data_IF_219020239873
#
_entry.id   IF_219020239873
#
_cell.length_a   1.000
_cell.length_b   1.000
_cell.length_c   1.000
_cell.angle_alpha   90.00
_cell.angle_beta   90.00
_cell.angle_gamma   90.00
#
_symmetry.space_group_name_H-M   'P 1'
#
loop_
_entity.id
_entity.type
_entity.pdbx_description
1 polymer ?
#
# COMPACT_ATOMS: atom_id res chain seq x y z
N UNK A 1 2.37 -32.08 -16.14
CA UNK A 1 0.82 -30.96 -15.96
C UNK A 1 0.28 -31.39 -15.55
N UNK A 2 -0.42 -30.27 -14.32
CA UNK A 2 -1.36 -30.39 -13.45
C UNK A 2 -2.07 -29.84 -13.85
N UNK A 3 -3.03 -30.65 -14.09
CA UNK A 3 -4.70 -29.48 -14.60
C UNK A 3 -5.46 -29.69 -13.38
N UNK A 4 -6.03 -28.25 -13.66
CA UNK A 4 -7.14 -28.22 -12.67
C UNK A 4 -8.24 -28.11 -12.70
N UNK A 5 -8.70 -28.93 -14.01
CA UNK A 5 -9.79 -29.07 -14.31
C UNK A 5 -10.54 -30.17 -13.07
N UNK A 6 -11.92 -29.72 -12.72
CA UNK A 6 -12.56 -30.42 -11.51
C UNK A 6 -12.14 -29.93 -10.38
N UNK A 7 -11.15 -28.98 -10.20
CA UNK A 7 -10.88 -28.59 -8.56
C UNK A 7 -11.49 -27.40 -8.38
N UNK A 8 -11.63 -27.34 -6.99
CA UNK A 8 -11.43 -25.61 -6.34
C UNK A 8 -10.65 -25.43 -6.24
N UNK A 9 -10.70 -23.66 -6.68
CA UNK A 9 -9.04 -23.06 -6.75
C UNK A 9 -9.31 -21.84 -5.89
N UNK A 10 -8.46 -21.00 -5.12
CA UNK A 10 -8.29 -20.28 -4.53
C UNK A 10 -7.27 -19.46 -5.09
N UNK A 11 -7.35 -18.42 -5.78
CA UNK A 11 -6.56 -17.75 -6.35
C UNK A 11 -6.14 -16.00 -5.46
N UNK A 12 -5.22 -16.09 -5.51
CA UNK A 12 -4.49 -14.54 -4.41
C UNK A 12 -3.79 -14.11 -5.43
N UNK A 13 -4.09 -12.61 -5.89
CA UNK A 13 -3.36 -11.45 -6.70
C UNK A 13 -3.11 -10.80 -6.14
N UNK A 14 -1.29 -10.64 -6.49
CA UNK A 14 -0.23 -9.92 -5.49
C UNK A 14 0.93 -9.29 -6.94
N UNK A 15 1.63 -8.54 -6.05
CA UNK A 15 2.76 -7.99 -6.88
C UNK A 15 4.00 -8.43 -5.69
N UNK A 16 5.36 -8.24 -6.21
CA UNK A 16 6.32 -7.83 -5.06
C UNK A 16 6.20 -6.22 -4.96
N UNK A 17 5.80 -5.50 -5.10
CA UNK A 17 6.18 -4.38 -4.78
C UNK A 17 4.24 -4.18 -3.73
N UNK A 18 3.96 -4.96 -3.72
CA UNK A 18 2.04 -5.08 -3.23
C UNK A 18 2.46 -5.31 -1.36
N UNK A 19 2.81 -4.33 -0.44
CA UNK A 19 3.58 -4.49 0.82
C UNK A 19 2.23 -5.79 1.82
N UNK A 20 0.83 -5.06 1.26
CA UNK A 20 -0.62 -5.87 2.22
C UNK A 20 -0.66 -7.09 1.77
N UNK A 21 -0.26 -7.73 0.39
CA UNK A 21 -0.34 -8.73 -0.78
C UNK A 21 0.69 -9.77 0.54
N UNK A 22 2.22 -9.30 0.78
CA UNK A 22 3.22 -9.72 1.48
C UNK A 22 2.81 -9.97 2.63
N UNK A 23 2.24 -9.70 3.44
CA UNK A 23 1.42 -9.36 4.69
C UNK A 23 0.48 -10.76 4.69
N UNK A 24 -0.08 -11.51 3.67
CA UNK A 24 -1.52 -12.03 3.54
C UNK A 24 -0.92 -13.22 3.39
N UNK A 25 0.21 -13.43 3.35
CA UNK A 25 1.21 -14.82 2.68
C UNK A 25 0.81 -15.43 3.93
N UNK A 26 1.01 -15.67 5.13
CA UNK A 26 1.49 -15.93 6.44
C UNK A 26 0.24 -16.90 6.64
N UNK A 27 -1.25 -15.90 5.83
CA UNK A 27 -2.60 -16.16 6.55
C UNK A 27 -3.02 -17.20 5.31
N UNK A 28 -2.51 -16.95 4.27
CA UNK A 28 -2.74 -18.28 3.10
C UNK A 28 -2.29 -19.59 3.32
N UNK A 29 -1.53 -19.12 3.83
CA UNK A 29 -0.41 -20.65 4.11
C UNK A 29 -0.49 -21.53 5.27
N UNK A 30 -1.50 -20.67 6.25
CA UNK A 30 -1.94 -20.79 7.00
C UNK A 30 -3.15 -22.41 6.96
N UNK A 31 -3.69 -21.11 5.56
CA UNK A 31 -5.34 -22.45 5.49
C UNK A 31 -5.35 -23.21 4.13
N UNK A 32 -3.72 -22.75 3.76
CA UNK A 32 -3.22 -24.02 3.25
C UNK A 32 -2.45 -25.34 3.40
N UNK A 33 -2.14 -24.95 4.69
CA UNK A 33 -1.60 -25.96 5.69
C UNK A 33 -3.10 -26.52 6.24
N UNK A 34 -4.24 -25.82 6.79
CA UNK A 34 -5.41 -26.51 7.10
C UNK A 34 -6.22 -27.81 6.31
N UNK A 35 -6.03 -27.26 4.99
CA UNK A 35 -6.68 -28.03 4.02
C UNK A 35 -5.64 -28.86 3.12
N UNK A 36 -4.75 -29.10 3.24
CA UNK A 36 -3.64 -29.49 2.21
C UNK A 36 -3.98 -31.78 2.51
N UNK A 37 -4.85 -31.56 2.79
CA UNK A 37 -5.33 -33.52 3.12
C UNK A 37 -6.32 -33.29 1.77
N UNK A 38 -7.43 -31.72 1.41
CA UNK A 38 -7.65 -32.02 0.45
C UNK A 38 -7.12 -32.13 -0.82
N UNK A 39 -7.52 -33.05 -2.04
CA UNK A 39 -6.96 -33.15 -2.80
C UNK A 39 -7.66 -32.00 -4.63
N UNK A 40 -9.12 -32.23 -3.60
CA UNK A 40 -9.64 -31.39 -4.61
C UNK A 40 -9.93 -29.71 -4.74
N UNK A 41 -8.85 -29.26 -3.71
CA UNK A 41 -8.60 -27.96 -3.50
C UNK A 41 -7.30 -27.55 -3.78
N UNK A 42 -7.00 -26.07 -4.52
CA UNK A 42 -5.59 -25.74 -5.07
C UNK A 42 -5.52 -24.20 -4.42
N UNK A 43 -4.26 -24.14 -4.25
CA UNK A 43 -4.14 -22.50 -3.75
C UNK A 43 -3.33 -22.12 -4.74
N UNK A 44 -3.58 -21.16 -5.41
CA UNK A 44 -2.23 -20.67 -6.29
C UNK A 44 -2.33 -18.52 -6.00
N UNK A 45 -0.96 -18.37 -5.85
CA UNK A 45 -0.55 -16.99 -5.50
C UNK A 45 -0.02 -16.45 -7.14
N UNK A 46 -1.04 -15.44 -7.91
CA UNK A 46 -0.84 -15.22 -9.28
C UNK A 46 -0.32 -13.87 -9.27
N UNK A 47 0.98 -13.37 -10.28
CA UNK A 47 0.94 -11.93 -10.38
C UNK A 47 1.38 -11.64 -11.81
N UNK A 48 1.16 -11.08 -12.62
CA UNK A 48 1.79 -10.43 -13.97
C UNK A 48 3.17 -10.34 -14.16
N UNK A 49 4.23 -10.30 -13.18
CA UNK A 49 5.53 -9.67 -12.85
C UNK A 49 6.19 -11.12 -13.63
N UNK A 50 7.40 -10.81 -14.26
CA UNK A 50 8.25 -11.62 -14.99
C UNK A 50 8.81 -12.81 -13.77
N UNK A 51 8.83 -14.34 -14.03
CA UNK A 51 9.92 -15.06 -13.03
C UNK A 51 11.21 -14.29 -12.64
N UNK A 52 11.96 -13.75 -12.86
CA UNK A 52 13.16 -13.16 -12.61
C UNK A 52 13.23 -11.84 -11.63
N UNK A 53 12.36 -11.40 -11.65
CA UNK A 53 11.46 -10.60 -10.69
C UNK A 53 10.94 -10.76 -9.25
N UNK A 54 9.80 -11.75 -9.76
CA UNK A 54 9.67 -12.78 -8.70
C UNK A 54 10.40 -13.71 -7.50
N UNK A 55 11.69 -14.10 -8.23
CA UNK A 55 12.58 -14.89 -7.57
C UNK A 55 13.16 -14.38 -6.29
N UNK A 56 13.85 -12.84 -6.22
CA UNK A 56 14.60 -12.24 -5.20
C UNK A 56 12.81 -12.36 -4.00
N UNK A 57 11.79 -12.12 -4.11
CA UNK A 57 10.91 -11.98 -3.41
C UNK A 57 10.52 -13.62 -2.30
N UNK A 58 10.97 -14.44 -3.56
CA UNK A 58 10.44 -16.06 -3.15
C UNK A 58 11.76 -16.05 -2.24
N UNK A 59 12.74 -15.77 -2.33
CA UNK A 59 14.17 -16.43 -2.11
C UNK A 59 13.57 -15.73 0.12
N UNK A 60 13.38 -14.84 0.39
CA UNK A 60 12.87 -14.11 1.32
C UNK A 60 11.45 -14.16 2.26
N UNK A 61 10.20 -14.85 1.29
CA UNK A 61 9.03 -14.58 1.92
C UNK A 61 8.29 -16.21 1.39
N UNK A 62 8.21 -16.73 2.28
CA UNK A 62 7.92 -18.34 2.20
C UNK A 62 6.21 -18.83 1.74
N UNK A 63 6.50 -18.62 -0.09
CA UNK A 63 4.68 -18.71 -0.41
C UNK A 63 4.74 -20.51 -0.34
N UNK A 64 3.64 -21.03 0.28
CA UNK A 64 3.42 -22.95 0.45
C UNK A 64 2.41 -22.69 -1.11
N UNK A 65 1.68 -21.78 -1.47
CA UNK A 65 0.95 -22.14 -2.42
C UNK A 65 1.43 -21.89 -3.81
N UNK A 66 1.11 -22.32 -5.18
CA UNK A 66 1.84 -22.39 -6.37
C UNK A 66 1.64 -21.24 -6.84
N UNK A 67 2.52 -20.43 -7.11
CA UNK A 67 3.02 -19.56 -7.72
C UNK A 67 2.98 -19.65 -8.92
N UNK A 68 2.33 -18.70 -9.57
CA UNK A 68 2.08 -18.44 -10.84
C UNK A 68 2.52 -16.96 -11.69
N UNK A 69 3.04 -16.93 -12.61
CA UNK A 69 3.53 -15.90 -13.20
C UNK A 69 2.56 -15.42 -14.85
N UNK A 70 1.64 -14.80 -15.03
CA UNK A 70 0.63 -14.49 -15.77
C UNK A 70 0.82 -13.08 -16.69
N UNK A 71 2.04 -13.33 -17.26
CA UNK A 71 2.49 -12.12 -17.76
C UNK A 71 1.32 -12.12 -19.10
N UNK A 72 0.54 -12.49 -19.55
CA UNK A 72 -0.26 -12.49 -20.97
C UNK A 72 -1.19 -11.50 -20.35
N UNK A 73 -1.47 -11.38 -18.45
CA UNK A 73 -2.61 -10.71 -18.16
C UNK A 73 -4.13 -11.39 -18.41
N UNK A 74 -4.00 -12.20 -19.09
CA UNK A 74 -5.71 -12.83 -19.40
C UNK A 74 -6.00 -13.07 -18.24
N UNK A 75 -6.14 -14.07 -16.88
CA UNK A 75 -6.22 -14.13 -15.77
C UNK A 75 -6.72 -12.67 -14.79
N UNK A 76 -6.03 -11.97 -15.05
CA UNK A 76 -6.10 -10.93 -14.36
C UNK A 76 -7.49 -9.69 -14.95
N UNK A 77 -7.13 -9.52 -16.80
CA UNK A 77 -8.31 -9.13 -17.36
C UNK A 77 -9.80 -10.26 -16.57
N UNK A 78 -9.91 -11.30 -17.33
CA UNK A 78 -11.23 -12.23 -16.74
C UNK A 78 -11.80 -12.45 -15.58
N UNK A 79 -10.70 -11.96 -14.50
CA UNK A 79 -11.24 -11.77 -13.18
C UNK A 79 -11.31 -10.08 -12.60
N UNK A 80 -11.38 -9.18 -13.70
CA UNK A 80 -11.15 -8.12 -13.13
C UNK A 80 -10.34 -7.23 -12.19
N UNK A 81 -9.27 -7.81 -12.12
CA UNK A 81 -8.47 -7.58 -11.01
C UNK A 81 -7.75 -6.55 -10.98
N UNK A 82 -7.38 -6.05 -12.67
CA UNK A 82 -7.37 -4.27 -13.40
C UNK A 82 -8.47 -3.99 -13.43
N UNK A 83 -9.09 -2.80 -13.14
CA UNK A 83 -10.04 -1.85 -13.29
C UNK A 83 -9.50 -0.68 -14.14
N UNK A 84 -9.91 0.42 -14.95
CA UNK A 84 -9.67 1.34 -15.40
C UNK A 84 -8.02 1.67 -15.32
N UNK A 85 -6.89 1.05 -15.39
CA UNK A 85 -5.80 0.55 -15.29
C UNK A 85 -5.32 1.06 -13.79
N UNK A 86 -6.18 0.78 -12.71
CA UNK A 86 -5.79 -0.03 -11.04
C UNK A 86 -5.56 -1.06 -10.71
N UNK A 87 -4.58 -1.58 -10.60
CA UNK A 87 -4.19 -2.97 -9.92
C UNK A 87 -5.04 -3.07 -8.71
N UNK A 88 -6.10 -4.11 -8.33
CA UNK A 88 -6.70 -4.34 -7.07
C UNK A 88 -6.26 -5.44 -6.46
N UNK A 89 -5.58 -5.37 -5.69
CA UNK A 89 -4.43 -6.28 -5.23
C UNK A 89 -4.16 -5.80 -3.65
N UNK A 90 -4.41 -6.27 -2.85
CA UNK A 90 -4.17 -8.05 -2.39
C UNK A 90 -6.13 -8.41 -3.09
N UNK A 91 -5.88 -9.15 -3.87
CA UNK A 91 -7.73 -9.68 -3.83
C UNK A 91 -7.57 -10.95 -4.25
N UNK A 92 -8.45 -11.88 -3.27
CA UNK A 92 -8.76 -13.15 -3.57
C UNK A 92 -9.92 -13.75 -3.67
N UNK A 93 -9.92 -14.97 -4.71
CA UNK A 93 -10.67 -15.60 -5.67
C UNK A 93 -11.25 -16.82 -5.41
N UNK A 94 -12.25 -17.04 -5.17
CA UNK A 94 -12.57 -18.51 -5.25
C UNK A 94 -13.97 -18.97 -6.50
N UNK A 95 -13.08 -20.20 -6.76
CA UNK A 95 -13.50 -20.17 -8.36
C UNK A 95 -14.27 -21.90 -8.06
N UNK A 96 -15.04 -22.73 -8.09
CA UNK A 96 -15.80 -23.65 -8.12
C UNK A 96 -15.42 -24.79 -9.38
N UNK A 97 -15.47 -26.02 -8.97
CA UNK A 97 -15.25 -26.94 -9.33
C UNK A 97 -15.82 -26.99 -11.48
N UNK A 98 -16.42 -26.57 -11.37
CA UNK A 98 -17.30 -25.87 -13.45
C UNK A 98 -16.42 -25.22 -13.32
N UNK A 99 -15.76 -23.85 -13.20
CA UNK A 99 -15.10 -22.75 -13.20
C UNK A 99 -16.21 -21.55 -13.13
N UNK A 100 -16.73 -21.88 -11.90
CA UNK A 100 -17.72 -20.30 -11.42
C UNK A 100 -16.78 -19.98 -10.45
N UNK A 101 -17.13 -18.66 -10.25
CA UNK A 101 -16.55 -17.34 -9.48
C UNK A 101 -17.79 -17.48 -8.47
N UNK A 102 -17.24 -17.59 -7.19
CA UNK A 102 -18.20 -18.13 -5.66
C UNK A 102 -17.70 -16.75 -5.08
N UNK A 103 -16.72 -16.63 -4.61
CA UNK A 103 -16.35 -15.08 -4.00
C UNK A 103 -15.24 -14.48 -4.78
N UNK A 104 -15.13 -13.25 -4.47
CA UNK A 104 -14.06 -12.08 -4.33
C UNK A 104 -14.10 -11.14 -3.31
N UNK A 105 -12.49 -11.11 -2.58
CA UNK A 105 -12.46 -10.88 -1.75
C UNK A 105 -11.03 -10.12 -1.24
N UNK A 106 -10.85 -9.64 0.05
CA UNK A 106 -9.71 -9.49 1.13
C UNK A 106 -9.09 -10.79 1.30
N UNK A 107 -7.71 -10.81 0.98
CA UNK A 107 -7.59 -12.25 1.49
C UNK A 107 -7.38 -12.73 2.98
N UNK A 108 -7.39 -11.43 3.80
CA UNK A 108 -7.79 -11.55 5.58
C UNK A 108 -9.38 -11.69 5.42
N UNK A 109 -10.31 -11.83 4.82
CA UNK A 109 -11.69 -12.09 4.92
C UNK A 109 -11.25 -13.45 4.80
N UNK A 110 -10.66 -14.63 4.40
CA UNK A 110 -11.30 -15.24 3.40
C UNK A 110 -10.77 -16.42 5.04
N UNK A 111 -11.57 -16.87 5.43
CA UNK A 111 -11.17 -18.16 6.36
C UNK A 111 -11.38 -19.46 6.56
N UNK A 112 -11.64 -20.27 7.26
CA UNK A 112 -12.05 -21.82 7.36
C UNK A 112 -13.55 -22.39 6.58
N UNK A 113 -14.12 -21.27 7.68
CA UNK A 113 -15.31 -21.53 7.64
C UNK A 113 -16.17 -21.24 5.99
N UNK A 114 -15.40 -20.17 5.55
CA UNK A 114 -15.84 -19.81 3.78
C UNK A 114 -15.58 -20.77 3.33
N UNK A 115 -14.07 -21.41 3.31
CA UNK A 115 -13.72 -22.27 2.19
C UNK A 115 -14.41 -23.33 2.59
N UNK A 116 -15.19 -23.79 3.81
CA UNK A 116 -15.92 -25.20 4.46
C UNK A 116 -17.39 -25.08 3.10
N UNK A 117 -17.61 -23.86 3.53
CA UNK A 117 -19.05 -23.60 2.97
C UNK A 117 -18.54 -23.43 1.38
N UNK A 118 -17.65 -23.03 0.86
CA UNK A 118 -17.37 -23.03 -0.38
C UNK A 118 -16.99 -24.30 -0.66
N UNK A 119 -16.28 -25.66 -0.42
CA UNK A 119 -16.52 -26.78 -0.93
C UNK A 119 -17.30 -27.62 -1.16
N UNK A 120 -18.37 -26.74 -0.07
CA UNK A 120 -19.71 -28.30 0.16
C UNK A 120 -21.05 -27.85 -0.90
N UNK A 121 -20.45 -26.48 -1.62
CA UNK A 121 -21.04 -25.56 -2.77
C UNK A 121 -22.40 -24.36 -2.06
N UNK A 122 -22.24 -24.41 -0.80
CA UNK A 122 -22.92 -23.67 0.08
C UNK A 122 -23.29 -22.00 -0.58
N UNK A 123 -23.78 -21.52 -0.01
CA UNK A 123 -23.91 -19.94 0.16
C UNK A 123 -22.66 -19.20 0.65
N UNK A 124 -21.47 -18.75 0.25
CA UNK A 124 -20.64 -17.90 1.31
C UNK A 124 -21.59 -16.81 1.98
N UNK A 125 -21.74 -16.90 3.04
CA UNK A 125 -22.14 -15.75 3.87
C UNK A 125 -21.17 -14.61 3.92
N UNK A 126 -21.65 -13.79 3.61
CA UNK A 126 -20.81 -12.47 3.69
C UNK A 126 -20.99 -12.23 5.19
N UNK A 127 -19.46 -12.02 5.72
CA UNK A 127 -19.82 -11.71 7.42
C UNK A 127 -20.33 -10.06 7.30
N UNK A 128 -21.61 -9.86 7.43
CA UNK A 128 -22.38 -8.60 7.31
C UNK A 128 -21.57 -8.15 8.87
N UNK A 129 -20.25 -7.39 8.62
CA UNK A 129 -20.11 -5.65 9.53
C UNK A 129 -21.34 -5.22 9.55
N UNK A 130 -22.60 -5.68 10.37
CA UNK A 130 -23.40 -4.72 10.95
C UNK A 130 -23.82 -3.77 10.86
N UNK A 131 -22.45 -3.63 11.98
CA UNK A 131 -22.22 -2.32 12.73
C UNK A 131 -21.40 -1.35 12.05
N UNK A 132 -20.57 -1.81 11.02
CA UNK A 132 -19.72 -1.24 9.64
C UNK A 132 -20.53 0.02 8.69
N UNK A 133 -21.94 -0.63 8.27
CA UNK A 133 -22.61 0.08 7.55
C UNK A 133 -22.82 0.95 7.15
N UNK A 134 -22.77 2.14 8.42
CA UNK A 134 -23.22 3.42 8.82
C UNK A 134 -21.53 4.46 8.62
N UNK A 135 -20.61 4.05 9.11
CA UNK A 135 -19.77 4.04 9.18
C UNK A 135 -18.66 4.12 7.70
N UNK A 136 -18.83 3.02 6.70
CA UNK A 136 -18.92 3.18 5.69
C UNK A 136 -19.17 3.85 4.56
N UNK A 137 -20.55 4.56 4.78
CA UNK A 137 -21.10 5.33 4.10
C UNK A 137 -20.76 6.93 4.23
N UNK A 138 -19.97 7.14 5.42
CA UNK A 138 -19.00 8.39 5.44
C UNK A 138 -18.12 8.49 4.75
N UNK A 139 -17.69 6.93 5.16
CA UNK A 139 -16.49 6.76 4.33
C UNK A 139 -15.93 7.07 2.92
N UNK A 140 -17.06 6.52 2.10
CA UNK A 140 -17.62 6.14 0.92
C UNK A 140 -17.72 7.54 0.32
N UNK A 141 -18.51 8.69 0.99
CA UNK A 141 -18.47 10.07 1.07
C UNK A 141 -17.71 10.96 0.36
N UNK A 142 -16.81 11.12 1.15
CA UNK A 142 -15.00 11.97 0.85
C UNK A 142 -14.53 11.40 -0.65
N UNK A 143 -13.98 9.63 -0.42
CA UNK A 143 -13.31 9.19 -1.79
C UNK A 143 -14.26 9.25 -2.65
N UNK A 144 -15.78 8.72 -3.18
CA UNK A 144 -16.77 9.53 -3.95
C UNK A 144 -16.44 10.90 -4.32
N UNK A 145 -16.95 11.69 -3.66
CA UNK A 145 -17.01 13.36 -4.09
C UNK A 145 -15.58 13.18 -4.70
N UNK A 146 -14.34 12.99 -4.33
CA UNK A 146 -12.78 12.83 -5.13
C UNK A 146 -13.04 12.32 -6.30
N UNK A 147 -13.13 11.39 -6.41
CA UNK A 147 -12.69 10.13 -7.37
C UNK A 147 -13.62 11.09 -8.80
N UNK A 148 -14.72 10.91 -8.61
CA UNK A 148 -14.64 11.83 -10.16
C UNK A 148 -14.05 12.65 -10.07
N UNK A 149 -14.02 13.91 -9.52
CA UNK A 149 -13.32 15.47 -9.81
C UNK A 149 -11.30 15.02 -10.11
N UNK A 150 -11.31 13.87 -9.11
CA UNK A 150 -9.57 13.46 -9.28
C UNK A 150 -9.30 13.23 -10.25
N UNK A 151 -10.17 12.00 -11.67
CA UNK A 151 -10.17 11.61 -13.06
C UNK A 151 -10.82 12.75 -13.49
N UNK A 152 -10.73 13.13 -13.63
CA UNK A 152 -12.04 14.06 -14.52
C UNK A 152 -10.83 14.94 -15.17
N UNK A 153 -10.14 14.74 -16.46
CA UNK A 153 -9.26 15.46 -17.03
C UNK A 153 -9.73 17.16 -17.54
N UNK A 154 -10.71 17.58 -17.44
CA UNK A 154 -11.17 18.95 -17.53
C UNK A 154 -11.16 19.83 -16.35
N UNK A 155 -10.66 19.35 -15.31
CA UNK A 155 -10.39 19.64 -13.91
C UNK A 155 -8.88 19.87 -13.44
N UNK A 156 -8.23 20.78 -13.91
CA UNK A 156 -6.73 21.10 -13.72
C UNK A 156 -6.85 21.16 -12.29
N UNK A 157 -7.21 22.22 -11.52
CA UNK A 157 -7.29 22.08 -10.39
C UNK A 157 -8.26 21.34 -9.34
N UNK A 158 -8.02 21.03 -8.03
CA UNK A 158 -8.99 21.04 -6.97
C UNK A 158 -8.24 21.70 -5.64
N UNK A 159 -9.02 21.66 -4.92
CA UNK A 159 -8.44 21.92 -3.29
C UNK A 159 -10.26 21.91 -2.47
N UNK A 160 -9.67 21.20 -1.54
CA UNK A 160 -11.06 20.36 -0.99
C UNK A 160 -10.15 20.25 0.51
N UNK A 161 -10.88 21.14 1.81
CA UNK A 161 -10.29 20.60 3.00
C UNK A 161 -11.19 20.41 3.74
N UNK A 162 -11.78 19.72 4.65
CA UNK A 162 -12.79 19.16 5.53
C UNK A 162 -12.28 18.66 7.07
N UNK A 163 -13.08 18.88 8.01
CA UNK A 163 -12.92 18.53 9.16
C UNK A 163 -13.48 16.67 8.83
N UNK A 164 -12.29 15.31 9.69
CA UNK A 164 -12.94 14.42 9.41
C UNK A 164 -13.46 14.30 10.94
N UNK A 165 -14.63 13.76 11.21
CA UNK A 165 -14.93 12.99 12.20
C UNK A 165 -15.28 11.44 12.03
N UNK A 166 -14.43 10.75 11.27
CA UNK A 166 -14.00 9.53 11.05
C UNK A 166 -13.20 8.80 11.85
N UNK A 167 -12.78 7.92 13.29
CA UNK A 167 -12.00 7.34 13.77
C UNK A 167 -11.70 6.32 12.91
N UNK A 168 -12.23 5.48 11.84
CA UNK A 168 -11.57 3.91 11.65
C UNK A 168 -11.47 3.90 10.29
N UNK A 169 -11.06 4.89 9.31
CA UNK A 169 -9.97 5.05 8.41
C UNK A 169 -9.05 5.96 8.28
N UNK A 170 -7.92 5.26 7.76
CA UNK A 170 -6.98 6.52 7.76
C UNK A 170 -6.02 6.28 6.28
N UNK A 171 -6.02 7.52 5.58
CA UNK A 171 -5.48 7.29 4.36
C UNK A 171 -4.83 8.56 4.18
N UNK A 172 -3.34 8.68 4.02
CA UNK A 172 -2.50 8.64 2.79
C UNK A 172 -1.96 8.83 1.71
N UNK A 173 -1.92 9.21 0.51
CA UNK A 173 -1.35 8.67 -0.63
C UNK A 173 -0.27 9.30 -0.56
N UNK A 174 0.80 8.31 -0.69
CA UNK A 174 2.04 8.81 -0.19
C UNK A 174 2.65 9.96 -1.36
N UNK A 175 2.73 11.12 -0.83
CA UNK A 175 3.36 12.43 -1.67
C UNK A 175 2.64 12.72 -2.53
N UNK A 176 3.07 13.45 -3.46
CA UNK A 176 2.16 14.11 -4.77
C UNK A 176 2.29 13.24 -5.80
N UNK A 177 1.31 12.45 -6.48
CA UNK A 177 1.15 11.59 -7.49
C UNK A 177 0.44 11.70 -8.35
N UNK A 178 0.88 12.45 -9.94
CA UNK A 178 1.13 13.01 -10.99
C UNK A 178 0.38 14.30 -10.77
N UNK A 179 0.46 15.42 -10.09
CA UNK A 179 -0.25 16.21 -9.72
C UNK A 179 -1.14 16.53 -8.75
N UNK A 180 -1.41 15.21 -8.31
CA UNK A 180 -2.37 14.78 -6.74
C UNK A 180 -1.78 14.76 -5.50
N UNK A 181 -2.59 15.20 -4.56
CA UNK A 181 -2.27 15.02 -3.24
C UNK A 181 -4.19 14.16 -2.35
N UNK A 182 -3.79 13.75 -1.80
CA UNK A 182 -5.04 12.81 -1.12
C UNK A 182 -4.41 12.68 0.45
N UNK A 183 -5.30 13.04 1.38
CA UNK A 183 -5.24 12.52 2.94
C UNK A 183 -6.13 12.75 3.18
N UNK A 184 -6.60 11.29 4.01
CA UNK A 184 -8.32 11.06 4.79
C UNK A 184 -7.97 10.85 6.81
N UNK A 185 -8.63 11.61 7.15
CA UNK A 185 -8.58 11.13 8.38
C UNK A 185 -7.02 11.71 9.24
N UNK A 186 -6.53 12.26 8.75
CA UNK A 186 -5.20 12.86 9.05
C UNK A 186 -5.22 14.11 9.67
N UNK A 187 -4.45 14.21 10.93
CA UNK A 187 -3.84 15.49 11.55
C UNK A 187 -3.06 16.28 10.61
N UNK A 188 -3.00 17.56 10.89
CA UNK A 188 -1.97 18.77 10.00
C UNK A 188 -0.23 18.22 10.16
N UNK A 189 0.02 18.11 11.31
CA UNK A 189 1.27 17.67 10.99
C UNK A 189 1.68 16.13 10.67
N UNK A 190 1.01 15.07 10.84
CA UNK A 190 0.72 13.94 9.76
C UNK A 190 0.79 14.40 7.97
N UNK A 191 0.06 15.30 7.64
CA UNK A 191 0.12 16.33 6.41
C UNK A 191 0.98 16.74 5.70
N UNK A 192 1.45 17.94 6.89
CA UNK A 192 2.87 18.51 6.75
C UNK A 192 4.05 17.52 6.33
N UNK A 193 4.46 16.62 7.16
CA UNK A 193 5.23 15.57 7.41
C UNK A 193 5.49 15.13 5.98
N UNK A 194 4.04 14.54 5.40
CA UNK A 194 4.10 13.50 4.07
C UNK A 194 4.21 14.72 3.51
N UNK A 195 3.84 16.19 2.91
CA UNK A 195 4.03 17.08 2.25
C UNK A 195 5.56 17.78 2.02
N UNK A 196 5.97 17.76 3.55
CA UNK A 196 7.46 18.31 3.44
C UNK A 196 8.44 17.29 3.49
N UNK A 197 7.99 15.93 3.72
CA UNK A 197 8.85 15.11 3.99
C UNK A 197 10.08 15.00 4.79
N UNK A 198 9.85 15.48 5.74
CA UNK A 198 10.22 15.61 7.10
C UNK A 198 9.35 14.48 8.15
N UNK A 199 10.30 14.53 9.45
CA UNK A 199 9.05 13.47 10.29
C UNK A 199 8.68 14.43 11.04
N UNK A 200 7.37 13.97 11.75
CA UNK A 200 6.43 14.70 12.31
C UNK A 200 6.56 15.37 13.71
N UNK A 201 7.99 14.75 14.24
CA UNK A 201 8.48 15.27 15.18
C UNK A 201 8.89 16.64 14.97
N UNK A 202 9.43 16.86 14.16
CA UNK A 202 9.90 18.37 13.62
C UNK A 202 8.75 19.48 13.37
N UNK A 203 7.41 18.94 12.94
CA UNK A 203 6.43 20.18 12.78
C UNK A 203 5.51 20.70 14.15
N UNK A 204 5.51 21.38 14.48
CA UNK A 204 5.12 21.56 15.53
C UNK A 204 3.68 23.17 15.37
N UNK A 205 2.69 22.87 15.75
CA UNK A 205 1.45 22.87 15.53
C UNK A 205 0.88 23.62 17.33
N UNK A 206 1.01 25.04 17.06
CA UNK A 206 0.54 25.27 18.47
C UNK A 206 -0.40 26.37 18.55
N UNK A 207 -1.73 25.02 17.57
CA UNK A 207 -3.28 25.97 17.79
C UNK A 207 -4.25 24.57 17.78
N UNK A 208 -5.28 25.50 18.34
CA UNK A 208 -6.49 24.69 18.04
C UNK A 208 -7.12 23.50 17.66
N UNK A 209 -6.39 23.68 16.58
CA UNK A 209 -6.43 22.73 14.95
C UNK A 209 -5.32 21.72 14.76
N UNK A 210 -4.73 21.54 15.54
CA UNK A 210 -3.52 20.59 15.72
C UNK A 210 -3.91 19.14 16.12
N UNK A 211 -5.12 19.30 17.16
CA UNK A 211 -6.24 18.07 17.45
C UNK A 211 -6.93 17.87 16.67
N UNK A 212 -7.07 18.57 15.45
CA UNK A 212 -8.17 17.98 14.63
C UNK A 212 -7.51 17.50 13.33
N UNK A 213 -8.33 16.46 12.89
CA UNK A 213 -8.38 15.50 11.81
C UNK A 213 -8.87 16.22 10.65
N UNK A 214 -8.70 15.89 9.49
CA UNK A 214 -8.77 16.36 8.16
C UNK A 214 -8.95 15.09 6.99
N UNK A 215 -9.87 15.67 6.37
CA UNK A 215 -9.87 15.03 5.20
C UNK A 215 -9.54 15.70 4.16
N UNK A 216 -8.16 15.88 2.82
CA UNK A 216 -8.00 16.73 1.88
C UNK A 216 -7.56 16.03 0.63
N UNK A 217 -8.43 16.85 -0.35
CA UNK A 217 -8.16 16.59 -2.12
C UNK A 217 -7.52 17.69 -2.30
N UNK A 218 -6.35 17.54 -3.13
CA UNK A 218 -5.73 18.30 -3.95
C UNK A 218 -5.30 17.85 -5.15
N UNK A 219 -5.09 19.19 -6.41
CA UNK A 219 -4.89 18.65 -7.90
C UNK A 219 -4.36 19.81 -8.27
N UNK A 220 -3.28 19.51 -8.88
CA UNK A 220 -2.80 20.94 -9.80
C UNK A 220 -1.78 20.17 -11.07
N UNK A 221 -2.57 19.43 -11.65
CA UNK A 221 -1.83 19.33 -13.01
C UNK A 221 -0.71 19.60 -14.09
N UNK A 222 -0.60 21.03 -13.74
CA UNK A 222 0.24 22.38 -14.71
C UNK A 222 1.48 22.53 -13.96
N UNK A 223 1.59 22.44 -12.62
CA UNK A 223 2.20 22.92 -11.82
C UNK A 223 3.28 22.48 -10.83
N UNK A 224 4.67 22.77 -10.99
CA UNK A 224 5.70 22.16 -10.52
C UNK A 224 6.00 22.38 -9.16
N UNK A 225 5.20 23.31 -8.67
CA UNK A 225 6.09 24.04 -7.40
C UNK A 225 4.28 23.32 -6.63
N UNK A 226 3.47 21.97 -6.86
CA UNK A 226 2.52 21.75 -5.94
C UNK A 226 2.76 21.71 -4.83
N UNK A 227 3.70 21.20 -3.95
CA UNK A 227 4.14 20.78 -2.57
C UNK A 227 4.10 22.41 -1.86
N UNK A 228 4.52 23.34 -2.57
CA UNK A 228 4.90 24.83 -1.99
C UNK A 228 3.69 25.55 -1.94
N UNK A 229 2.79 25.47 -2.99
CA UNK A 229 1.40 25.93 -3.27
C UNK A 229 0.32 25.00 -2.80
N UNK A 230 0.51 23.99 -2.26
CA UNK A 230 -0.79 22.87 -1.37
C UNK A 230 0.15 23.56 0.19
N UNK A 231 1.19 23.97 0.88
CA UNK A 231 1.25 24.09 2.02
C UNK A 231 0.89 25.79 1.95
N UNK A 232 1.20 26.52 0.94
CA UNK A 232 0.48 28.15 1.37
C UNK A 232 -0.98 28.17 0.93
N UNK A 233 -1.42 27.35 0.39
CA UNK A 233 -2.98 26.94 0.63
C UNK A 233 -3.60 26.38 1.55
N UNK A 234 -2.95 25.47 2.39
CA UNK A 234 -3.57 25.35 3.72
C UNK A 234 -3.06 26.01 4.46
N UNK A 235 -1.87 26.77 4.77
CA UNK A 235 -1.69 28.03 6.06
C UNK A 235 -2.56 29.07 6.04
N UNK A 236 -3.07 29.85 3.93
CA UNK A 236 -4.32 30.38 4.10
C UNK A 236 -5.64 29.84 4.82
N UNK A 237 -5.96 28.65 4.32
CA UNK A 237 -7.20 27.85 4.73
C UNK A 237 -7.68 28.22 5.70
N UNK A 238 -6.37 27.99 7.14
CA UNK A 238 -6.45 27.57 7.96
C UNK A 238 -5.80 28.64 9.26
N UNK A 239 -5.60 29.71 8.51
CA UNK A 239 -5.02 31.31 9.25
C UNK A 239 -3.69 30.69 9.90
N UNK A 240 -2.78 30.25 9.46
CA UNK A 240 -1.48 29.15 9.95
C UNK A 240 -0.82 30.42 9.72
N UNK A 241 0.64 30.82 10.62
CA UNK A 241 2.01 31.12 10.37
C UNK A 241 2.96 30.49 10.12
N UNK A 242 3.75 30.45 9.12
CA UNK A 242 5.13 29.33 9.14
C UNK A 242 6.20 30.05 10.11
N UNK A 243 6.50 29.44 10.93
CA UNK A 243 8.32 29.71 11.99
C UNK A 243 9.15 28.80 11.64
N UNK A 244 10.15 29.28 11.34
CA UNK A 244 11.25 28.09 11.92
C UNK A 244 11.95 28.19 12.90
N UNK A 245 12.30 26.94 13.96
CA UNK A 245 12.38 27.28 15.04
C UNK A 245 13.81 26.04 14.82
N UNK A 246 14.72 26.26 15.59
CA UNK A 246 16.24 25.86 15.91
C UNK A 246 15.85 24.37 17.18
N UNK A 247 15.99 23.19 16.77
CA UNK A 247 16.08 22.58 18.18
C UNK A 247 16.82 21.31 17.72
N UNK A 248 17.64 21.04 18.71
CA UNK A 248 18.44 19.53 19.12
C UNK A 248 17.67 17.95 18.95
N UNK A 249 18.21 17.55 18.00
CA UNK A 249 17.42 16.13 17.87
C UNK A 249 18.60 15.26 17.63
N UNK A 250 18.28 13.78 18.17
CA UNK A 250 18.95 12.83 17.87
C UNK A 250 18.76 12.47 16.03
N UNK A 251 20.06 11.52 15.59
CA UNK A 251 19.85 11.61 14.04
C UNK A 251 20.88 10.23 13.83
N UNK A 252 20.06 9.39 12.97
CA UNK A 252 20.28 7.99 12.78
C UNK A 252 21.02 8.36 11.58
N UNK A 253 22.40 7.34 11.27
CA UNK A 253 22.80 7.21 9.72
C UNK A 253 22.40 6.04 9.37
N UNK A 254 22.18 6.05 8.29
CA UNK A 254 21.68 4.88 7.46
C UNK A 254 23.09 4.66 6.91
N UNK A 255 23.90 3.70 7.00
CA UNK A 255 24.81 2.57 6.48
C UNK A 255 24.91 1.51 6.16
N UNK A 256 26.07 1.63 5.12
CA UNK A 256 25.67 0.14 4.66
C UNK A 256 27.10 -1.02 4.99
N UNK A 257 26.64 -2.07 6.03
CA UNK A 257 27.75 -2.51 6.13
C UNK A 257 28.69 -4.19 4.56
N UNK A 258 27.58 -4.31 4.40
CA UNK A 258 28.31 -5.47 2.96
C UNK A 258 27.93 -5.06 1.80
N UNK A 259 28.60 -3.99 1.14
CA UNK A 259 28.31 -3.79 -0.76
C UNK A 259 27.57 -4.44 -1.32
N UNK A 260 28.79 -6.22 -1.23
CA UNK A 260 27.88 -6.90 -1.62
C UNK A 260 27.00 -8.08 -2.20
N UNK A 261 26.03 -7.22 -1.36
CA UNK A 261 24.57 -7.50 -1.09
C UNK A 261 23.78 -7.11 -1.48
N UNK A 262 23.99 -5.37 -1.81
CA UNK A 262 22.46 -4.50 -2.74
C UNK A 262 23.65 -4.80 -4.02
N UNK A 263 22.51 -4.47 -5.34
CA UNK A 263 22.10 -4.81 -6.36
C UNK A 263 21.20 -3.82 -6.80
N UNK A 264 21.59 -3.18 -7.72
CA UNK A 264 21.04 -1.91 -8.74
C UNK A 264 19.98 -2.55 -9.22
N UNK A 265 18.57 -2.10 -9.01
CA UNK A 265 17.27 -2.12 -9.78
C UNK A 265 17.88 -2.40 -11.19
N UNK A 266 17.32 -3.67 -11.90
CA UNK A 266 17.50 -3.31 -13.09
C UNK A 266 16.61 -2.58 -14.14
N UNK A 267 17.20 -1.73 -14.66
CA UNK A 267 15.99 -0.85 -14.94
C UNK A 267 15.26 -1.26 -15.97
N UNK A 268 13.58 -1.20 -15.82
CA UNK A 268 12.40 -0.91 -16.69
C UNK A 268 12.34 0.22 -17.14
N UNK A 269 13.23 0.90 -17.86
CA UNK A 269 13.29 2.86 -18.06
C UNK A 269 11.68 3.50 -17.81
N UNK A 270 10.61 2.72 -17.50
CA UNK A 270 9.13 3.90 -17.67
C UNK A 270 8.38 3.40 -16.40
N UNK A 271 8.71 2.67 -14.97
CA UNK A 271 8.21 2.67 -13.98
C UNK A 271 8.79 3.51 -13.13
N UNK A 272 8.12 4.50 -12.38
CA UNK A 272 8.25 5.44 -11.92
C UNK A 272 8.56 4.79 -10.21
N UNK A 273 9.56 4.62 -9.43
CA UNK A 273 10.44 3.74 -8.41
C UNK A 273 9.49 4.25 -7.21
N UNK A 274 8.79 3.14 -6.66
CA UNK A 274 7.99 3.06 -5.21
C UNK A 274 7.99 2.62 -4.40
N UNK A 275 8.43 2.87 -3.11
CA UNK A 275 8.34 2.73 -1.64
C UNK A 275 6.85 1.84 -1.51
N UNK A 276 6.78 0.90 -0.48
CA UNK A 276 5.39 0.56 -0.02
C UNK A 276 6.07 -0.07 1.18
N UNK A 277 4.71 0.48 2.34
CA UNK A 277 5.02 -0.30 3.62
C UNK A 277 4.08 -1.76 3.55
N UNK A 278 4.69 -2.52 4.56
CA UNK A 278 3.76 -3.77 4.75
C UNK A 278 3.99 -3.71 6.72
N UNK A 279 2.52 -4.21 7.22
CA UNK A 279 3.02 -4.34 8.52
C UNK A 279 4.54 -5.01 9.44
N UNK A 280 5.05 -5.44 8.59
CA UNK A 280 6.14 -6.11 9.01
C UNK A 280 7.48 -5.40 8.12
N UNK A 281 7.28 -5.21 6.68
CA UNK A 281 8.15 -4.78 6.12
C UNK A 281 8.54 -3.23 4.87
N UNK A 282 9.30 -2.51 5.05
CA UNK A 282 9.00 -1.62 3.89
C UNK A 282 9.93 -2.35 2.59
N UNK A 283 9.63 -1.61 1.70
CA UNK A 283 9.84 -2.44 -0.15
C UNK A 283 10.22 -1.33 -0.35
N UNK A 284 11.27 -1.36 -1.44
CA UNK A 284 11.56 -0.02 -2.35
C UNK A 284 11.69 -1.19 -3.51
N UNK A 285 11.24 -0.56 -4.69
CA UNK A 285 10.96 -0.85 -5.90
C UNK A 285 11.38 0.60 -6.95
N UNK A 286 12.57 -0.06 -7.70
CA UNK A 286 13.12 1.14 -8.38
C UNK A 286 13.09 2.54 -7.49
N UNK A 287 14.00 2.36 -6.36
CA UNK A 287 13.60 3.59 -5.71
C UNK A 287 14.82 4.46 -5.17
N UNK A 288 15.41 5.27 -5.03
CA UNK A 288 16.52 5.05 -4.38
C UNK A 288 16.64 5.36 -2.61
N UNK A 289 17.76 5.42 -2.22
CA UNK A 289 17.57 5.25 -0.60
C UNK A 289 17.72 6.92 0.41
N UNK A 290 18.16 7.74 -0.72
CA UNK A 290 17.54 9.11 0.56
C UNK A 290 15.50 9.02 0.08
N UNK A 291 14.94 8.00 -0.50
CA UNK A 291 13.60 7.93 -0.22
C UNK A 291 13.23 6.75 0.85
N UNK A 292 13.96 5.95 0.56
CA UNK A 292 14.40 4.90 2.02
C UNK A 292 14.18 5.77 3.00
N UNK A 293 15.45 6.86 3.62
CA UNK A 293 16.04 7.52 4.72
C UNK A 293 14.45 8.03 5.10
N UNK A 294 13.73 8.79 3.88
CA UNK A 294 12.78 10.04 4.64
C UNK A 294 11.61 8.97 5.28
N UNK A 295 11.39 7.40 4.21
CA UNK A 295 10.31 6.96 4.53
C UNK A 295 10.27 6.24 6.14
N UNK A 296 11.57 5.76 6.36
CA UNK A 296 12.10 5.25 7.78
C UNK A 296 11.71 6.37 8.68
N UNK A 297 12.32 7.47 8.48
CA UNK A 297 12.26 8.45 9.43
C UNK A 297 10.60 9.05 9.68
N UNK A 298 9.82 8.69 8.89
CA UNK A 298 7.98 9.26 8.98
C UNK A 298 7.94 8.41 9.36
N UNK A 299 8.00 7.13 9.19
CA UNK A 299 7.26 5.24 10.14
C UNK A 299 7.79 5.64 11.61
N UNK A 300 9.67 5.53 11.70
CA UNK A 300 9.69 5.20 13.32
C UNK A 300 9.68 6.49 14.07
N UNK A 301 9.15 7.80 13.66
CA UNK A 301 9.25 8.84 13.86
C UNK A 301 10.91 9.55 14.61
N UNK A 302 12.12 9.18 13.80
CA UNK A 302 13.10 9.32 13.73
C UNK A 302 13.65 10.42 12.80
N UNK A 303 14.94 11.07 13.15
CA UNK A 303 15.41 11.51 11.85
C UNK A 303 16.65 10.40 11.23
N UNK A 304 16.43 10.28 10.13
CA UNK A 304 17.42 9.04 9.51
C UNK A 304 18.07 10.29 8.48
N UNK A 305 19.59 9.84 8.24
CA UNK A 305 20.57 10.62 7.26
C UNK A 305 21.00 9.78 6.19
N UNK A 306 20.83 9.81 5.11
CA UNK A 306 21.68 8.97 4.21
C UNK A 306 23.10 8.95 4.20
N UNK A 307 23.83 7.99 4.77
CA UNK A 307 25.11 8.16 4.55
C UNK A 307 25.68 6.83 3.84
N UNK A 308 24.95 6.17 3.08
CA UNK A 308 25.16 5.25 2.22
C UNK A 308 26.24 5.11 1.38
N UNK A 309 26.49 6.36 0.73
CA UNK A 309 27.19 7.08 -0.40
C UNK A 309 26.23 6.22 -2.02
N UNK A 310 25.12 5.79 -1.80
CA UNK A 310 24.53 4.58 -3.21
C UNK A 310 24.03 5.86 -3.56
N UNK A 311 24.53 5.61 -5.35
CA UNK A 311 23.25 6.54 -6.13
C UNK A 311 23.13 5.62 -7.10
N UNK A 312 21.65 6.45 -7.18
CA UNK A 312 20.64 5.22 -8.27
C UNK A 312 19.65 4.17 -7.43
N UNK A 313 18.90 3.34 -8.09
CA UNK A 313 18.19 3.44 -7.58
C UNK A 313 17.93 1.82 -7.32
N UNK A 314 17.07 1.11 -6.35
CA UNK A 314 17.27 -0.23 -6.19
C UNK A 314 15.90 -0.79 -5.77
N UNK A 315 15.92 -2.44 -5.60
CA UNK A 315 15.02 -2.91 -4.47
C UNK A 315 15.26 -4.21 -3.81
N UNK A 316 14.64 -3.14 -2.84
CA UNK A 316 15.25 -3.84 -1.65
C UNK A 316 13.62 -4.35 -0.40
N UNK A 317 13.99 -5.07 0.26
CA UNK A 317 12.58 -5.45 1.12
C UNK A 317 14.01 -5.53 2.62
N UNK A 318 12.99 -4.65 3.62
CA UNK A 318 13.48 -4.32 4.84
C UNK A 318 12.70 -4.84 6.22
N UNK A 319 13.29 -5.48 7.04
CA UNK A 319 12.21 -6.23 7.92
C UNK A 319 12.10 -5.02 9.29
N UNK A 320 11.01 -4.47 9.76
CA UNK A 320 10.90 -3.47 10.35
C UNK A 320 10.96 -3.70 11.73
N UNK A 321 11.08 -4.99 12.03
CA UNK A 321 11.47 -5.36 13.41
C UNK A 321 13.15 -5.59 13.66
N UNK A 322 13.71 -5.52 12.52
CA UNK A 322 15.51 -5.19 12.70
C UNK A 322 15.56 -3.32 12.86
N UNK A 323 14.87 -2.98 11.80
CA UNK A 323 15.00 -1.55 12.42
C UNK A 323 14.19 -0.96 14.04
N UNK A 324 13.24 -1.64 14.22
CA UNK A 324 12.99 -0.97 16.36
C UNK A 324 13.89 -1.54 17.18
N UNK A 325 14.42 -2.98 16.87
CA UNK A 325 15.49 -3.37 17.33
C UNK A 325 16.63 -2.36 17.59
N UNK A 326 17.39 -2.08 16.53
CA UNK A 326 17.98 -0.43 16.99
C UNK A 326 17.89 0.41 17.62
N UNK A 327 16.70 0.61 17.88
CA UNK A 327 16.41 2.00 18.57
C UNK A 327 16.19 1.39 20.28
N UNK A 328 16.30 0.40 20.66
CA UNK A 328 16.18 -0.39 22.35
C UNK A 328 18.04 -0.26 22.47
#
# INVERSE_FOLDING_TARGET
>A
DKSFEDKFIVIEFWATWCGPCLDAVPHLNELQEKFKLNNDLVFISMTDEKPEKIKATLDRIDFKTIVVSDQSKKTHKDLEVEKDGVMMIPLTVLIDNNGNVKWKGHPEELNEEKLNSFLKGEQIKETKKAEQSIIELSEKDFLDKITFKMKNKSIDTLFLLEPSNNENSSLIANGIIKGKFIAQNKSLSEIFSNLLEIPEEQINISTKVSKLKFNLAYKNITDKELKVKLKDKLLKRLNLNENIAFKEYEIYELKILEKSKIKNSKKTSDKMGHISESKTHIILSNSNIDGLSKEISVLFKIIVKDETGLNGNYDLILNKRSIQELNK
#
